data_IF_110581027728
#
_entry.id   IF_110581027728
#
_cell.length_a   1.000
_cell.length_b   1.000
_cell.length_c   1.000
_cell.angle_alpha   90.00
_cell.angle_beta   90.00
_cell.angle_gamma   90.00
#
_symmetry.space_group_name_H-M   'P 1'
#
loop_
_entity.id
_entity.type
_entity.pdbx_description
1 polymer ?
#
# COMPACT_ATOMS: atom_id res chain seq x y z
N UNK A 1 -11.55 15.06 3.13
CA UNK A 1 -11.63 14.49 4.39
C UNK A 1 -10.68 15.24 4.92
N UNK A 2 -10.10 15.70 6.62
CA UNK A 2 -8.85 16.05 7.17
C UNK A 2 -8.13 14.71 8.00
N UNK A 3 -7.34 14.33 7.98
CA UNK A 3 -6.73 13.01 8.19
C UNK A 3 -5.55 13.42 9.13
N UNK A 4 -5.74 12.51 10.58
CA UNK A 4 -4.68 12.78 11.60
C UNK A 4 -4.09 11.51 11.69
N UNK A 5 -2.56 11.04 11.42
CA UNK A 5 -1.85 10.05 11.28
C UNK A 5 -0.82 10.12 12.44
N UNK A 6 -0.98 8.60 12.85
CA UNK A 6 0.64 8.57 14.15
C UNK A 6 0.31 7.15 14.03
N UNK A 7 2.01 6.67 13.78
CA UNK A 7 2.33 5.05 13.15
C UNK A 7 3.62 4.83 13.79
N UNK A 8 3.64 3.79 14.93
CA UNK A 8 5.60 3.55 15.27
C UNK A 8 5.60 2.13 14.68
N UNK A 9 7.03 2.14 14.10
CA UNK A 9 7.47 1.08 13.80
C UNK A 9 8.68 0.64 14.44
N UNK A 10 9.29 -0.40 14.35
CA UNK A 10 10.05 -0.75 15.23
C UNK A 10 11.25 -1.94 14.61
N UNK A 11 12.43 -1.86 14.44
CA UNK A 11 13.44 -3.00 13.62
C UNK A 11 14.49 -3.66 14.73
N UNK A 12 14.83 -4.52 15.27
CA UNK A 12 16.31 -4.44 15.57
C UNK A 12 17.27 -5.21 14.97
N UNK A 13 17.96 -4.85 14.71
CA UNK A 13 19.47 -4.97 13.76
C UNK A 13 19.77 -6.11 14.77
N UNK A 14 20.78 -7.04 13.79
CA UNK A 14 21.60 -8.26 14.52
C UNK A 14 22.42 -7.47 15.72
N UNK A 15 22.71 -8.15 16.43
CA UNK A 15 23.87 -7.93 17.89
C UNK A 15 25.20 -7.70 17.10
N UNK A 16 25.49 -6.48 17.38
CA UNK A 16 26.94 -6.49 17.09
C UNK A 16 27.13 -5.93 16.11
N UNK A 17 26.16 -4.71 15.28
CA UNK A 17 26.54 -4.22 14.14
C UNK A 17 26.82 -3.00 14.42
N UNK A 18 27.83 -2.62 13.45
CA UNK A 18 28.76 -1.63 13.64
C UNK A 18 28.23 -0.36 12.84
N UNK A 19 27.24 -0.65 11.49
CA UNK A 19 26.02 0.49 11.05
C UNK A 19 25.62 -0.28 10.58
N UNK A 20 23.97 0.21 11.16
CA UNK A 20 22.46 -0.06 10.27
C UNK A 20 22.03 1.42 9.07
N UNK A 21 21.96 0.84 8.19
CA UNK A 21 20.67 1.94 7.42
C UNK A 21 19.39 1.62 7.23
N UNK A 22 18.66 2.79 7.37
CA UNK A 22 17.66 2.24 7.25
C UNK A 22 16.72 3.15 6.01
N UNK A 23 15.99 2.44 4.85
CA UNK A 23 15.44 2.71 3.76
C UNK A 23 14.05 3.22 4.19
N UNK A 24 13.19 4.67 4.30
CA UNK A 24 12.52 4.74 4.59
C UNK A 24 11.53 5.56 3.60
N UNK A 25 10.09 4.80 3.54
CA UNK A 25 8.91 5.58 2.47
C UNK A 25 8.06 6.08 3.58
N UNK A 26 7.97 6.47 4.14
CA UNK A 26 7.27 6.78 5.47
C UNK A 26 6.94 8.40 4.84
N UNK A 27 7.05 8.66 3.73
CA UNK A 27 6.57 10.39 3.22
C UNK A 27 5.82 10.71 2.38
N UNK A 28 4.28 10.95 2.81
CA UNK A 28 3.39 11.15 1.57
C UNK A 28 3.55 12.26 0.82
N UNK A 29 3.46 12.46 -0.34
CA UNK A 29 3.34 13.37 -1.57
C UNK A 29 2.17 13.95 -1.71
N UNK A 30 2.02 15.56 -1.77
CA UNK A 30 1.17 16.26 -2.38
C UNK A 30 0.41 16.09 -3.98
N UNK A 31 -0.42 15.87 -4.19
CA UNK A 31 -0.75 15.64 -5.53
C UNK A 31 -2.71 15.99 -5.65
N UNK A 32 -3.16 15.35 -6.62
CA UNK A 32 -4.48 15.90 -7.14
C UNK A 32 -5.62 15.14 -6.22
N UNK A 33 -5.25 14.69 -5.09
CA UNK A 33 -6.30 13.71 -4.17
C UNK A 33 -5.61 14.19 -2.79
N UNK A 34 -4.69 14.43 -2.42
CA UNK A 34 -4.17 14.79 -1.23
C UNK A 34 -3.32 15.91 -1.17
N UNK A 35 -3.50 16.79 -0.25
CA UNK A 35 -2.36 18.05 0.45
C UNK A 35 -1.47 17.30 1.78
N UNK A 36 -0.52 17.56 2.04
CA UNK A 36 0.39 16.97 3.40
C UNK A 36 -0.19 18.42 4.22
N UNK A 37 -0.44 18.85 4.89
CA UNK A 37 -0.54 20.03 5.96
C UNK A 37 0.83 20.09 6.99
N UNK A 38 1.03 19.09 7.29
CA UNK A 38 2.10 18.75 8.74
C UNK A 38 2.64 17.26 8.81
N UNK A 39 4.15 16.82 8.44
CA UNK A 39 4.14 15.88 8.74
C UNK A 39 5.91 15.52 9.21
N UNK A 40 6.18 14.54 10.03
CA UNK A 40 6.67 14.53 11.01
C UNK A 40 7.56 12.38 11.11
N UNK A 41 8.39 12.52 10.52
CA UNK A 41 9.34 11.40 10.74
C UNK A 41 10.50 11.11 11.40
N UNK A 42 10.15 10.75 13.24
CA UNK A 42 11.14 10.47 14.20
C UNK A 42 11.81 9.18 14.21
N UNK A 43 13.23 9.43 13.90
CA UNK A 43 14.07 8.01 14.70
C UNK A 43 15.65 8.46 14.86
N UNK A 44 16.06 8.35 15.82
CA UNK A 44 18.00 7.92 16.09
C UNK A 44 18.18 8.44 14.40
N UNK A 45 19.17 9.20 14.54
CA UNK A 45 19.87 9.87 13.38
C UNK A 45 18.99 10.54 12.40
N UNK A 46 17.58 10.96 12.14
CA UNK A 46 16.89 11.78 11.14
C UNK A 46 17.37 12.74 10.99
N UNK A 47 18.37 13.40 11.36
CA UNK A 47 19.09 14.82 11.63
C UNK A 47 19.72 14.54 10.33
N UNK A 48 20.81 13.74 10.24
CA UNK A 48 21.61 13.69 9.24
C UNK A 48 20.94 12.52 7.75
N UNK A 49 19.93 12.40 7.86
CA UNK A 49 19.30 11.56 6.78
C UNK A 49 19.54 12.24 4.80
N UNK A 50 20.26 10.98 4.35
CA UNK A 50 19.95 11.87 2.72
C UNK A 50 18.40 11.75 2.87
N UNK A 51 17.97 12.88 1.98
CA UNK A 51 16.54 12.78 1.60
C UNK A 51 16.49 13.32 -0.11
N UNK A 52 15.92 11.88 -0.77
CA UNK A 52 15.77 11.96 -2.44
C UNK A 52 14.37 11.28 -2.76
N UNK A 53 14.00 11.51 -4.46
CA UNK A 53 12.94 11.26 -4.66
C UNK A 53 13.76 9.51 -5.56
N UNK A 54 12.86 8.76 -5.47
CA UNK A 54 13.43 7.46 -6.14
C UNK A 54 12.97 7.18 -7.36
N UNK A 55 13.05 5.62 -8.02
CA UNK A 55 13.07 5.64 -9.28
C UNK A 55 11.23 5.63 -9.92
N UNK A 56 10.72 5.67 -8.53
CA UNK A 56 8.98 5.47 -8.48
C UNK A 56 8.43 7.14 -8.41
N UNK A 57 9.12 8.34 -7.92
CA UNK A 57 9.02 9.65 -7.50
C UNK A 57 8.49 10.04 -6.07
N UNK A 58 8.91 8.54 -4.87
CA UNK A 58 8.78 8.38 -4.07
C UNK A 58 9.32 9.36 -3.23
N UNK A 59 9.40 10.20 -1.85
CA UNK A 59 10.41 10.40 -1.05
C UNK A 59 10.84 9.46 -0.33
N UNK A 60 12.08 9.77 -0.28
CA UNK A 60 12.68 8.63 0.10
C UNK A 60 13.81 8.92 1.44
N UNK A 61 13.91 8.65 2.66
CA UNK A 61 14.76 8.85 3.85
C UNK A 61 15.47 8.07 3.81
N UNK A 62 16.77 8.39 3.97
CA UNK A 62 18.39 7.43 3.65
C UNK A 62 18.67 7.47 5.59
N UNK A 63 18.89 6.46 6.40
CA UNK A 63 18.88 7.08 8.01
C UNK A 63 20.19 5.74 8.21
N UNK A 64 21.68 6.34 8.73
CA UNK A 64 22.33 5.81 9.30
C UNK A 64 22.64 5.79 10.90
N UNK A 65 22.80 4.68 11.18
CA UNK A 65 23.20 4.44 12.41
C UNK A 65 24.46 3.68 12.72
N UNK A 66 25.10 4.55 13.78
CA UNK A 66 26.15 4.22 14.15
C UNK A 66 26.15 2.99 14.98
N UNK A 67 26.39 2.36 15.54
CA UNK A 67 26.58 0.92 16.82
C UNK A 67 24.66 1.23 17.50
N UNK A 68 24.33 0.53 16.74
CA UNK A 68 22.27 0.40 17.26
C UNK A 68 22.48 -0.21 18.32
N UNK A 69 22.52 -0.33 19.63
CA UNK A 69 21.66 -0.33 20.38
C UNK A 69 20.49 -1.05 20.76
N UNK A 70 19.81 -2.27 20.63
CA UNK A 70 18.40 -2.87 20.84
C UNK A 70 17.36 -2.06 19.12
N UNK A 71 16.14 -1.91 19.72
CA UNK A 71 15.44 -1.74 18.77
C UNK A 71 15.34 -0.38 18.57
N UNK A 72 15.40 0.10 17.01
CA UNK A 72 15.30 1.47 16.46
C UNK A 72 13.38 1.48 16.14
N UNK A 73 13.35 2.70 17.03
CA UNK A 73 11.87 2.97 17.02
C UNK A 73 11.78 3.79 15.45
N UNK A 74 11.25 3.57 14.62
CA UNK A 74 10.50 5.09 13.77
C UNK A 74 9.15 5.48 14.36
N UNK A 75 8.80 6.53 14.21
CA UNK A 75 7.57 7.14 14.68
C UNK A 75 7.33 8.09 13.46
N UNK A 76 5.94 7.95 12.95
CA UNK A 76 5.16 8.57 12.01
C UNK A 76 3.97 9.46 12.27
N UNK A 77 4.51 10.78 12.26
CA UNK A 77 2.75 11.78 12.68
C UNK A 77 2.64 12.82 11.84
N UNK A 78 1.59 13.01 11.27
CA UNK A 78 1.23 13.91 10.55
C UNK A 78 0.30 14.40 10.28
N UNK A 79 -0.47 14.99 9.55
CA UNK A 79 -1.89 15.72 9.26
C UNK A 79 -1.68 15.62 7.45
N UNK A 80 -2.86 15.52 7.09
CA UNK A 80 -3.03 15.44 5.26
C UNK A 80 -4.55 15.45 5.32
N UNK A 81 -4.99 16.53 4.36
CA UNK A 81 -5.94 16.95 3.68
C UNK A 81 -6.42 15.92 2.18
N UNK A 82 -7.45 15.36 2.53
CA UNK A 82 -7.94 14.40 1.15
C UNK A 82 -9.03 15.20 0.56
N UNK A 83 -9.40 14.52 -0.75
CA UNK A 83 -10.45 15.01 -1.36
C UNK A 83 -11.07 13.68 -2.24
N UNK A 84 -12.19 13.45 -2.07
CA UNK A 84 -12.56 12.19 -3.05
C UNK A 84 -12.91 12.29 -4.35
N UNK A 85 -12.04 11.87 -5.80
CA UNK A 85 -12.00 11.68 -6.55
C UNK A 85 -12.57 10.49 -7.37
N UNK A 86 -13.32 9.68 -6.29
CA UNK A 86 -13.41 8.68 -6.88
C UNK A 86 -12.96 7.65 -7.54
N UNK A 87 -11.38 7.47 -6.83
CA UNK A 87 -10.03 6.90 -7.28
C UNK A 87 -9.37 7.32 -8.22
N UNK A 88 -9.96 8.80 -8.99
CA UNK A 88 -8.80 9.06 -9.89
C UNK A 88 -7.84 10.09 -9.25
N UNK A 89 -5.95 9.56 -9.19
CA UNK A 89 -5.44 10.07 -8.92
C UNK A 89 -5.09 11.45 -10.22
N UNK A 90 -5.36 10.22 -11.31
CA UNK A 90 -4.72 11.78 -12.63
C UNK A 90 -3.36 11.27 -12.80
N UNK A 91 -2.97 12.16 -13.86
CA UNK A 91 -1.87 12.03 -14.53
C UNK A 91 -0.82 12.81 -13.41
N UNK A 92 0.33 12.33 -12.90
CA UNK A 92 1.18 13.24 -11.98
C UNK A 92 2.26 13.84 -12.87
N UNK A 93 2.46 15.23 -12.36
CA UNK A 93 3.85 16.28 -12.69
C UNK A 93 5.01 15.60 -12.71
N UNK A 94 5.85 15.43 -13.93
CA UNK A 94 7.15 15.06 -13.25
C UNK A 94 7.31 13.23 -13.03
N UNK A 95 6.41 12.13 -13.27
CA UNK A 95 6.11 11.39 -13.05
C UNK A 95 6.82 10.13 -14.08
N UNK A 96 6.97 9.42 -14.15
CA UNK A 96 7.86 8.32 -14.82
C UNK A 96 6.92 7.48 -16.08
N UNK A 97 7.66 7.16 -16.99
CA UNK A 97 7.13 6.43 -18.16
C UNK A 97 6.19 5.44 -17.56
N UNK A 98 4.35 5.94 -17.69
CA UNK A 98 3.89 4.48 -17.05
C UNK A 98 3.92 3.22 -17.71
N UNK A 99 4.75 3.12 -18.66
CA UNK A 99 4.99 1.89 -19.52
C UNK A 99 6.06 1.18 -18.38
N UNK A 100 6.89 1.44 -17.40
CA UNK A 100 7.74 1.03 -16.22
C UNK A 100 6.87 0.04 -15.73
N UNK A 101 5.90 0.30 -15.43
CA UNK A 101 4.49 -0.15 -14.38
C UNK A 101 3.83 -1.70 -15.04
N UNK A 102 4.68 -1.66 -16.66
CA UNK A 102 3.80 -3.41 -16.90
C UNK A 102 4.93 -3.71 -16.73
N UNK A 103 6.31 -3.62 -15.87
CA UNK A 103 7.33 -5.03 -15.41
C UNK A 103 6.47 -5.58 -14.69
N UNK A 104 6.37 -7.39 -15.24
CA UNK A 104 6.36 -8.35 -14.30
C UNK A 104 7.38 -8.44 -13.24
N UNK A 105 7.41 -9.11 -11.96
CA UNK A 105 7.83 -9.39 -10.77
C UNK A 105 7.65 -10.48 -10.16
N UNK A 106 8.53 -11.29 -9.45
CA UNK A 106 8.03 -12.67 -9.10
C UNK A 106 6.10 -12.73 -8.10
N UNK A 107 6.36 -11.54 -7.24
CA UNK A 107 5.15 -11.38 -6.56
C UNK A 107 3.85 -11.34 -7.29
N UNK A 108 4.05 -10.27 -8.84
CA UNK A 108 2.98 -9.99 -9.53
C UNK A 108 2.59 -11.23 -10.54
N UNK A 109 3.47 -12.47 -10.05
CA UNK A 109 3.03 -13.43 -11.10
C UNK A 109 1.54 -14.25 -10.89
N UNK A 110 0.49 -14.33 -12.00
CA UNK A 110 -0.87 -14.41 -11.94
C UNK A 110 -0.90 -15.93 -13.11
N UNK A 111 -2.70 -16.61 -12.50
CA UNK A 111 -2.74 -17.86 -12.96
C UNK A 111 -3.74 -16.82 -14.71
N UNK A 112 -3.39 -17.81 -15.70
CA UNK A 112 -4.44 -17.30 -16.81
C UNK A 112 -5.89 -17.22 -16.58
N UNK A 113 -5.95 -18.04 -15.79
CA UNK A 113 -7.74 -17.89 -15.52
C UNK A 113 -7.97 -16.83 -14.88
N UNK A 114 -6.98 -16.29 -14.58
CA UNK A 114 -7.79 -15.00 -13.51
C UNK A 114 -8.34 -13.33 -14.56
N UNK A 115 -7.11 -13.33 -15.79
CA UNK A 115 -7.27 -12.53 -16.44
C UNK A 115 -7.84 -12.71 -18.05
N UNK A 116 -7.43 -14.13 -18.46
CA UNK A 116 -7.79 -14.76 -19.99
C UNK A 116 -9.21 -13.79 -20.41
N UNK A 117 -10.11 -14.38 -19.81
CA UNK A 117 -11.61 -13.52 -20.01
C UNK A 117 -11.95 -11.87 -20.48
N UNK A 118 -10.70 -10.98 -19.91
CA UNK A 118 -10.90 -10.08 -20.64
C UNK A 118 -9.89 -9.91 -21.55
N UNK A 119 -8.74 -10.68 -22.42
CA UNK A 119 -8.49 -10.20 -23.43
C UNK A 119 -9.35 -10.18 -24.97
N UNK A 120 -8.68 -9.20 -25.20
CA UNK A 120 -9.77 -8.74 -26.41
C UNK A 120 -11.28 -7.95 -26.11
N UNK A 121 -11.78 -7.61 -24.66
CA UNK A 121 -12.54 -7.35 -24.60
C UNK A 121 -12.72 -6.14 -25.53
N UNK A 122 -14.25 -6.00 -25.51
CA UNK A 122 -14.83 -4.26 -26.57
C UNK A 122 -14.86 -3.31 -25.18
N UNK A 123 -15.08 -3.68 -23.98
CA UNK A 123 -15.83 -2.81 -22.69
C UNK A 123 -14.69 -1.65 -22.95
N UNK A 124 -14.68 -1.09 -21.73
CA UNK A 124 -13.87 0.42 -21.71
C UNK A 124 -12.43 -0.44 -20.86
N UNK A 125 -11.16 0.07 -21.06
CA UNK A 125 -10.34 0.37 -20.19
C UNK A 125 -10.34 0.07 -18.26
N UNK A 126 -11.86 0.51 -18.27
CA UNK A 126 -11.62 1.18 -16.44
C UNK A 126 -12.93 -0.09 -16.16
N UNK A 127 -13.89 -0.49 -17.11
CA UNK A 127 -14.72 -1.47 -17.33
C UNK A 127 -14.06 -2.61 -16.79
N UNK A 128 -12.83 -3.29 -17.86
CA UNK A 128 -11.99 -4.12 -17.60
C UNK A 128 -11.72 -3.98 -16.20
N UNK A 129 -10.71 -3.37 -15.68
CA UNK A 129 -10.14 -2.83 -14.59
C UNK A 129 -11.41 -3.26 -13.17
N UNK A 130 -12.38 -2.50 -13.11
CA UNK A 130 -13.43 -3.06 -12.10
C UNK A 130 -13.71 -4.22 -12.63
N UNK A 131 -13.99 -4.98 -13.31
CA UNK A 131 -14.37 -6.50 -13.62
C UNK A 131 -13.63 -7.43 -13.49
N UNK A 132 -12.14 -6.82 -13.47
CA UNK A 132 -10.81 -7.85 -13.25
C UNK A 132 -10.66 -7.74 -11.26
N UNK A 133 -11.06 -6.58 -10.66
CA UNK A 133 -10.61 -6.13 -9.24
C UNK A 133 -12.12 -7.20 -8.51
N UNK A 134 -13.26 -7.41 -8.84
CA UNK A 134 -14.45 -8.22 -8.59
C UNK A 134 -14.07 -9.43 -8.98
N UNK A 135 -13.45 -10.12 -10.06
CA UNK A 135 -12.41 -11.22 -10.01
C UNK A 135 -11.85 -11.90 -9.29
N UNK A 136 -11.10 -10.69 -8.65
CA UNK A 136 -9.72 -10.95 -7.70
C UNK A 136 -10.71 -11.02 -6.40
N UNK A 137 -11.51 -10.13 -6.20
CA UNK A 137 -12.16 -10.57 -4.76
C UNK A 137 -13.21 -12.16 -4.70
N UNK A 138 -13.38 -12.55 -6.00
CA UNK A 138 -14.21 -13.74 -5.86
C UNK A 138 -12.80 -14.70 -5.09
N UNK A 139 -11.78 -14.41 -4.78
CA UNK A 139 -10.87 -15.54 -4.41
C UNK A 139 -10.98 -15.28 -2.83
N UNK A 140 -11.68 -14.33 -2.67
CA UNK A 140 -11.82 -13.98 -0.59
C UNK A 140 -13.30 -15.35 -0.63
N UNK A 141 -13.58 -16.20 -1.31
CA UNK A 141 -14.51 -16.77 -0.89
C UNK A 141 -16.40 -15.90 -0.62
N UNK A 142 -16.05 -14.92 -0.76
CA UNK A 142 -16.98 -14.29 -0.30
C UNK A 142 -18.21 -14.49 -1.53
N UNK A 143 -19.24 -14.86 -1.04
CA UNK A 143 -20.46 -15.16 -1.95
C UNK A 143 -21.03 -13.63 -2.07
N UNK A 144 -20.31 -12.90 -3.23
CA UNK A 144 -20.87 -11.91 -4.32
C UNK A 144 -22.80 -11.52 -4.01
N UNK A 145 -23.31 -12.19 -2.85
CA UNK A 145 -25.16 -11.81 -2.69
C UNK A 145 -25.15 -11.18 -1.38
N UNK A 146 -24.13 -11.19 -0.96
CA UNK A 146 -24.36 -10.42 0.72
C UNK A 146 -23.30 -8.99 0.49
N UNK A 147 -24.14 -7.88 -0.04
CA UNK A 147 -24.00 -6.06 0.16
C UNK A 147 -24.17 -6.25 1.43
N UNK A 148 -23.13 -5.94 2.80
CA UNK A 148 -23.80 -6.28 4.20
C UNK A 148 -23.67 -7.16 5.05
N UNK A 149 -22.33 -7.05 5.80
CA UNK A 149 -22.01 -7.83 6.60
C UNK A 149 -21.17 -9.26 6.65
N UNK A 150 -19.96 -9.19 6.81
CA UNK A 150 -18.80 -9.38 7.92
C UNK A 150 -17.54 -9.46 7.71
N UNK A 151 -16.72 -8.61 8.35
CA UNK A 151 -15.25 -9.05 8.65
C UNK A 151 -15.01 -10.15 9.25
N UNK A 152 -14.13 -10.64 8.81
CA UNK A 152 -13.03 -11.72 10.07
C UNK A 152 -11.77 -11.77 9.44
N UNK A 153 -11.04 -10.52 10.11
CA UNK A 153 -9.32 -10.70 10.85
C UNK A 153 -8.72 -10.69 9.75
N UNK A 154 -8.01 -9.26 9.33
CA UNK A 154 -6.86 -9.31 9.81
C UNK A 154 -6.03 -8.42 10.14
N UNK A 155 -5.67 -8.05 11.57
CA UNK A 155 -5.14 -6.97 11.99
C UNK A 155 -3.74 -7.14 11.62
N UNK A 156 -2.83 -6.27 11.83
CA UNK A 156 -0.68 -6.01 11.08
C UNK A 156 -0.40 -6.97 12.90
N UNK A 157 -0.56 -7.86 12.71
CA UNK A 157 0.49 -8.72 14.03
C UNK A 157 1.06 -10.22 13.51
N UNK A 158 2.56 -10.19 13.59
CA UNK A 158 2.29 -11.61 13.06
C UNK A 158 2.84 -12.64 14.60
N UNK A 159 1.48 -13.28 14.62
CA UNK A 159 1.18 -14.11 15.65
C UNK A 159 0.91 -15.48 15.08
N UNK A 160 2.08 -16.21 14.80
CA UNK A 160 1.51 -17.86 14.79
C UNK A 160 0.71 -18.50 15.49
N UNK A 161 -0.37 -19.06 15.22
CA UNK A 161 -1.09 -19.94 16.06
C UNK A 161 -1.64 -21.13 15.17
N UNK A 162 -1.22 -21.57 15.47
CA UNK A 162 -1.64 -23.48 14.25
C UNK A 162 -3.70 -23.58 15.47
N UNK A 163 -3.86 -23.57 13.98
CA UNK A 163 -5.41 -24.75 14.07
C UNK A 163 -5.36 -25.31 12.55
N UNK A 164 -5.43 -26.56 12.77
CA UNK A 164 -5.07 -27.45 11.83
C UNK A 164 -6.68 -27.79 11.38
N UNK A 165 -6.77 -27.58 9.99
CA UNK A 165 -8.15 -27.87 8.80
C UNK A 165 -7.78 -27.22 7.81
N UNK A 166 -7.45 -28.28 6.83
CA UNK A 166 -7.29 -28.07 5.13
C UNK A 166 -7.99 -27.57 4.70
N UNK A 167 -8.30 -26.02 5.48
CA UNK A 167 -9.00 -24.53 4.78
C UNK A 167 -7.75 -23.62 4.42
N UNK A 168 -7.41 -23.42 3.06
CA UNK A 168 -6.77 -22.27 3.03
C UNK A 168 -6.94 -21.27 3.31
N UNK A 169 -5.65 -20.34 4.39
CA UNK A 169 -5.84 -19.18 5.17
C UNK A 169 -6.24 -18.16 4.19
N UNK A 170 -7.14 -16.87 4.48
CA UNK A 170 -7.54 -15.86 3.72
C UNK A 170 -7.09 -15.58 3.32
N UNK A 171 -6.50 -14.93 1.78
CA UNK A 171 -5.79 -13.81 1.35
C UNK A 171 -5.06 -12.36 1.68
N UNK A 172 -3.89 -12.46 2.39
CA UNK A 172 -3.31 -11.07 2.47
C UNK A 172 -4.15 -9.50 1.64
N UNK A 173 -4.51 -8.83 2.05
CA UNK A 173 -4.12 -7.45 1.22
C UNK A 173 -3.56 -7.61 0.12
N UNK A 174 -1.71 -7.80 0.23
CA UNK A 174 -0.78 -7.71 -0.57
C UNK A 174 -0.97 -8.41 -1.40
N UNK A 175 -1.71 -9.65 -1.19
CA UNK A 175 -1.62 -10.53 -2.13
C UNK A 175 -2.81 -10.36 -2.97
N UNK A 176 -3.73 -10.06 -2.89
CA UNK A 176 -5.12 -9.79 -3.71
C UNK A 176 -4.25 -8.33 -4.90
N UNK A 177 -3.71 -7.46 -4.22
CA UNK A 177 -3.20 -6.28 -4.72
C UNK A 177 -1.97 -6.94 -5.71
N UNK A 178 -1.53 -7.83 -5.40
CA UNK A 178 -0.35 -8.43 -6.08
C UNK A 178 -1.29 -9.37 -7.62
N UNK A 179 -2.64 -9.72 -7.11
CA UNK A 179 -3.04 -11.06 -8.20
C UNK A 179 -3.74 -9.71 -9.07
N UNK A 180 -4.15 -8.46 -8.45
CA UNK A 180 -4.91 -7.41 -9.22
C UNK A 180 -3.66 -6.53 -10.61
N UNK A 181 -2.98 -6.33 -9.75
CA UNK A 181 -1.28 -5.96 -10.79
C UNK A 181 -1.10 -6.95 -12.03
N UNK A 182 -1.28 -7.71 -11.20
CA UNK A 182 -0.34 -9.28 -11.76
C UNK A 182 -1.81 -9.37 -13.73
N UNK A 183 -2.90 -9.44 -13.15
CA UNK A 183 -3.58 -9.44 -14.47
C UNK A 183 -3.84 -8.47 -15.20
N UNK A 184 -3.76 -7.08 -14.62
CA UNK A 184 -4.03 -5.91 -15.11
C UNK A 184 -2.70 -5.87 -16.30
N UNK A 185 -1.33 -6.24 -15.64
CA UNK A 185 -0.02 -6.33 -16.43
C UNK A 185 -0.29 -7.08 -17.93
N UNK A 186 -0.60 -8.31 -17.45
CA UNK A 186 -1.23 -9.59 -18.22
C UNK A 186 -1.72 -9.25 -19.20
N UNK A 187 -3.00 -7.70 -19.58
CA UNK A 187 -3.21 -7.44 -20.19
C UNK A 187 -3.04 -5.99 -20.85
N UNK A 188 -1.83 -5.93 -20.53
CA UNK A 188 -0.62 -4.97 -21.33
C UNK A 188 -0.96 -3.53 -20.79
N UNK A 189 -1.74 -3.72 -19.41
CA UNK A 189 -2.21 -2.32 -18.66
C UNK A 189 -1.07 -1.70 -17.42
N UNK A 190 -0.49 -0.78 -18.00
CA UNK A 190 0.13 -0.40 -15.94
C UNK A 190 -0.44 -0.50 -15.01
N UNK A 191 0.20 -1.08 -13.91
CA UNK A 191 -0.23 -0.97 -12.48
C UNK A 191 0.83 -0.65 -11.80
N UNK A 192 0.70 -0.87 -10.45
CA UNK A 192 1.63 -0.49 -9.61
C UNK A 192 0.96 -0.60 -7.76
N UNK A 193 1.70 -1.21 -7.59
CA UNK A 193 1.29 -0.97 -6.18
C UNK A 193 1.93 0.48 -5.20
N UNK A 194 0.41 0.25 -4.43
CA UNK A 194 0.58 1.33 -3.29
C UNK A 194 0.12 1.10 -1.83
N UNK A 195 1.31 1.80 -1.00
CA UNK A 195 1.43 1.75 0.59
C UNK A 195 0.77 3.07 0.54
N UNK A 196 -0.05 3.25 1.99
CA UNK A 196 -0.70 3.81 2.59
C UNK A 196 -1.60 4.43 3.93
N UNK A 197 -2.46 4.72 4.10
CA UNK A 197 -3.24 4.72 5.38
C UNK A 197 -4.72 4.65 5.25
N UNK A 198 -5.75 4.04 5.82
CA UNK A 198 -7.15 3.61 5.59
C UNK A 198 -7.10 4.30 6.80
N UNK A 199 -7.99 5.84 6.74
CA UNK A 199 -9.08 6.31 8.16
C UNK A 199 -10.82 5.10 7.89
N UNK A 200 -11.24 5.25 9.11
CA UNK A 200 -12.52 4.80 9.17
C UNK A 200 -13.18 6.45 8.76
N UNK A 201 -14.49 6.37 8.59
CA UNK A 201 -16.14 7.37 8.84
C UNK A 201 -15.61 7.82 10.32
N UNK A 202 -15.63 9.06 10.49
CA UNK A 202 -15.86 9.42 11.88
C UNK A 202 -16.55 8.77 12.72
N UNK A 203 -18.15 8.06 12.37
CA UNK A 203 -19.10 7.41 12.95
C UNK A 203 -19.50 5.89 12.34
N UNK A 204 -18.16 5.25 11.61
CA UNK A 204 -18.32 4.11 11.51
C UNK A 204 -17.32 2.74 12.16
N UNK A 205 -17.86 1.65 11.89
CA UNK A 205 -16.69 0.56 12.52
C UNK A 205 -15.27 0.85 12.58
N UNK A 206 -14.41 0.65 13.42
CA UNK A 206 -12.86 0.62 12.95
C UNK A 206 -12.28 -0.60 12.57
N UNK A 207 -13.29 -1.28 11.92
CA UNK A 207 -12.58 -3.03 11.52
C UNK A 207 -11.29 -3.04 10.55
N UNK A 208 -11.07 -1.44 9.30
CA UNK A 208 -9.91 -1.72 8.80
C UNK A 208 -9.60 -0.04 8.73
N UNK A 209 -9.00 -0.07 9.72
CA UNK A 209 -8.14 1.39 10.01
C UNK A 209 -6.72 0.86 10.38
N UNK A 210 -5.93 1.89 9.32
CA UNK A 210 -4.64 2.14 9.51
C UNK A 210 -4.11 2.11 8.00
N UNK A 211 -2.66 1.67 8.44
CA UNK A 211 -1.69 1.28 6.88
C UNK A 211 -2.60 -0.22 6.64
N UNK A 212 -2.21 0.23 5.35
CA UNK A 212 -2.79 -0.39 4.11
C UNK A 212 -2.29 -0.48 2.72
N UNK A 213 -2.86 -1.24 2.03
CA UNK A 213 -2.28 -1.29 0.26
C UNK A 213 -3.47 -1.72 -0.79
N UNK A 214 -2.72 -0.47 -1.88
CA UNK A 214 -4.28 -0.94 -2.90
C UNK A 214 -3.32 -0.83 -4.06
N UNK A 215 -3.72 -0.74 -5.32
CA UNK A 215 -3.68 -1.06 -6.71
C UNK A 215 -4.00 0.37 -7.35
N UNK A 216 -2.59 0.79 -8.17
CA UNK A 216 -3.20 1.72 -9.30
C UNK A 216 -3.09 1.07 -10.26
N UNK A 217 -3.83 1.62 -11.55
CA UNK A 217 -3.81 1.40 -13.08
C UNK A 217 -3.70 2.22 -14.20
N UNK A 218 -3.52 2.53 -15.29
CA UNK A 218 -3.03 3.38 -15.58
C UNK A 218 -4.09 3.53 -16.96
N UNK A 219 -5.24 4.44 -16.82
CA UNK A 219 -5.75 4.62 -17.84
C UNK A 219 -5.83 5.85 -18.75
N UNK A 220 -5.84 5.93 -20.26
CA UNK A 220 -5.01 6.88 -21.13
C UNK A 220 -6.18 7.79 -21.18
N UNK A 221 -7.53 8.30 -20.87
CA UNK A 221 -7.99 9.11 -20.38
C UNK A 221 -8.00 9.78 -19.39
N UNK A 222 -7.80 9.36 -17.86
CA UNK A 222 -8.08 9.55 -16.92
C UNK A 222 -7.04 9.28 -16.03
N UNK A 223 -5.46 8.60 -16.45
CA UNK A 223 -4.92 8.62 -15.49
C UNK A 223 -4.31 7.54 -14.78
N UNK A 224 -3.81 7.37 -13.62
CA UNK A 224 -3.36 6.56 -12.69
C UNK A 224 -4.96 6.67 -11.58
N UNK A 225 -5.58 5.35 -11.84
CA UNK A 225 -6.80 5.36 -11.12
C UNK A 225 -7.00 4.35 -10.13
N UNK A 226 -7.06 4.36 -8.95
CA UNK A 226 -6.98 3.49 -7.90
C UNK A 226 -8.05 2.21 -7.35
N UNK A 227 -7.71 1.23 -7.14
CA UNK A 227 -8.50 -0.26 -7.13
C UNK A 227 -7.90 -0.99 -5.90
N UNK A 228 -9.13 -1.10 -4.97
CA UNK A 228 -9.32 -1.85 -3.59
C UNK A 228 -9.50 -2.99 -3.88
N UNK A 229 -8.64 -4.56 -3.96
CA UNK A 229 -8.96 -5.49 -4.13
C UNK A 229 -9.39 -5.93 -3.26
N UNK A 230 -9.14 -6.11 -1.87
CA UNK A 230 -9.53 -5.80 -0.46
C UNK A 230 -11.32 -5.61 -0.09
N UNK A 231 -11.14 -4.32 -0.32
CA UNK A 231 -12.29 -3.58 -0.03
C UNK A 231 -13.60 -3.66 -1.09
N UNK A 232 -12.97 -3.49 -2.17
CA UNK A 232 -13.88 -4.05 -3.64
C UNK A 232 -14.58 -2.59 -3.84
N UNK A 233 -13.77 -1.33 -3.82
CA UNK A 233 -13.98 -0.74 -3.71
C UNK A 233 -13.15 0.51 -4.70
N UNK A 234 -12.87 1.36 -5.36
CA UNK A 234 -12.04 2.71 -5.41
C UNK A 234 -11.44 3.38 -4.45
N UNK A 235 -10.40 4.37 -4.11
CA UNK A 235 -9.86 4.65 -3.06
C UNK A 235 -10.86 5.91 -2.86
N UNK A 236 -11.26 6.57 -2.21
CA UNK A 236 -11.87 7.50 -1.73
C UNK A 236 -10.97 8.23 -0.20
N UNK A 237 -11.45 9.80 0.00
CA UNK A 237 -11.05 10.79 0.52
C UNK A 237 -10.60 10.55 2.20
N UNK A 238 -10.86 8.93 2.12
CA UNK A 238 -10.38 8.02 3.35
C UNK A 238 -8.92 7.52 3.36
N UNK A 239 -8.47 7.42 1.83
CA UNK A 239 -7.27 7.05 1.30
C UNK A 239 -6.32 7.96 1.79
N UNK A 240 -5.07 7.97 2.39
CA UNK A 240 -3.77 8.79 2.24
C UNK A 240 -2.77 7.85 1.80
N UNK A 241 -2.31 8.11 0.14
CA UNK A 241 -1.59 7.68 -0.59
C UNK A 241 0.17 8.13 0.02
N UNK A 242 0.95 7.16 0.12
CA UNK A 242 2.39 7.25 0.97
C UNK A 242 3.59 7.17 -0.77
N UNK A 243 3.32 5.72 -0.78
CA UNK A 243 4.48 5.20 -1.57
C UNK A 243 3.79 4.18 -2.73
N UNK A 244 4.93 4.23 -3.76
CA UNK A 244 4.44 3.08 -4.73
C UNK A 244 5.42 2.67 -5.23
N UNK A 245 5.46 1.39 -5.89
CA UNK A 245 6.43 0.62 -6.28
C UNK A 245 5.67 -0.86 -7.41
N UNK A 246 6.57 -1.52 -8.33
CA UNK A 246 6.15 -2.28 -8.96
C UNK A 246 5.59 -3.36 -7.92
N UNK A 247 6.04 -3.51 -6.69
CA UNK A 247 5.16 -5.15 -5.80
C UNK A 247 5.73 -4.55 -4.62
N UNK A 248 5.27 -5.22 -3.54
CA UNK A 248 5.24 -4.80 -2.03
C UNK A 248 7.12 -4.51 -2.07
N UNK A 249 7.93 -5.22 -2.45
CA UNK A 249 9.35 -5.07 -2.08
C UNK A 249 9.85 -3.83 -2.39
N UNK A 250 9.51 -2.99 -3.47
CA UNK A 250 9.92 -2.17 -3.96
C UNK A 250 9.19 -0.54 -3.10
N UNK A 251 7.80 -0.99 -2.58
CA UNK A 251 7.24 -0.10 -1.75
C UNK A 251 7.49 -0.11 -0.24
N UNK A 252 7.76 -1.24 0.24
CA UNK A 252 8.05 -1.44 1.63
C UNK A 252 8.70 -0.61 2.46
N UNK A 253 7.58 0.32 3.49
CA UNK A 253 7.58 0.99 3.96
C UNK A 253 9.21 1.51 4.88
N UNK A 254 9.46 0.45 5.64
CA UNK A 254 10.72 0.48 6.54
C UNK A 254 11.74 -0.52 5.89
N UNK A 255 12.98 -0.35 5.47
CA UNK A 255 13.82 -1.43 5.25
C UNK A 255 15.18 -1.30 5.68
N UNK A 256 15.78 -2.33 6.57
CA UNK A 256 16.99 -2.13 7.50
C UNK A 256 18.44 -2.75 6.47
N UNK A 257 19.23 -2.54 6.66
CA UNK A 257 20.77 -3.14 6.37
C UNK A 257 21.53 -2.72 7.40
N UNK A 258 22.17 -4.07 8.12
CA UNK A 258 21.40 -5.47 7.42
C UNK A 258 20.39 -5.56 8.43
N UNK A 259 19.74 -6.67 7.22
CA UNK A 259 18.31 -7.46 7.47
C UNK A 259 18.47 -7.69 9.52
N UNK A 260 17.13 -7.23 10.18
CA UNK A 260 17.35 -7.91 11.29
C UNK A 260 16.61 -8.77 12.30
N UNK A 261 15.21 -8.71 12.60
CA UNK A 261 14.61 -9.42 13.21
C UNK A 261 13.18 -9.43 12.55
N UNK A 262 13.39 -8.56 11.45
CA UNK A 262 11.93 -7.88 10.45
C UNK A 262 11.07 -6.26 11.40
N UNK A 263 10.43 -6.07 10.46
CA UNK A 263 9.56 -4.61 10.69
C UNK A 263 8.61 -5.27 11.41
N UNK A 264 8.50 -4.74 12.99
CA UNK A 264 7.18 -5.11 13.62
C UNK A 264 6.50 -3.56 13.79
N UNK A 265 4.72 -4.12 13.50
CA UNK A 265 4.04 -2.33 13.85
C UNK A 265 4.23 -2.34 15.60
N UNK A 266 4.40 -1.42 16.18
CA UNK A 266 4.35 -1.57 17.44
C UNK A 266 2.54 -0.10 17.88
N UNK A 267 2.37 0.42 16.50
CA UNK A 267 0.84 0.88 16.91
C UNK A 267 0.78 2.14 15.44
N UNK A 268 -0.89 1.81 14.92
CA UNK A 268 -1.31 2.64 14.26
C UNK A 268 -2.54 3.38 14.73
N UNK A 269 -2.36 4.66 14.71
CA UNK A 269 -3.66 5.12 14.92
C UNK A 269 -4.18 6.63 13.76
N UNK A 270 -5.29 6.35 12.52
CA UNK A 270 -5.45 7.34 12.21
C UNK A 270 -6.97 7.17 12.00
N UNK A 271 -7.19 9.02 12.25
CA UNK A 271 -8.39 9.79 12.46
C UNK A 271 -8.97 10.52 11.41
N UNK A 272 -9.70 10.17 11.38
CA UNK A 272 -10.91 11.56 10.23
C UNK A 272 -11.35 12.46 10.64
N UNK A 273 -11.65 13.81 10.42
CA UNK A 273 -12.03 14.82 10.99
C UNK A 273 -12.91 15.26 9.22
N UNK A 274 -13.96 15.58 9.70
CA UNK A 274 -14.93 16.15 8.70
C UNK A 274 -14.72 17.81 8.26
#
# INVERSE_FOLDING_TARGET
MRITIRHQLSVTPPAGTAHAVMHLLLTPSNGSTQTVEEWNVEVPGIDNAAVFSDAYGNSVQLVNQEKPEGPLVVTVSGIVQTTDKHGVVGRISGENVPALFKRITPLTKVSVTLYSKFRGSKDSRIDVLHALMARVGETLGVDTEAGQSQSQSSSGGSQSQSQSSDEAAPATASELVHMFIGGARALDIPARFVTGYVAAEPDGDDDLIGYHVWAEAYDEVLGWVGFDPLLQICPSDLHVRMAVGLDELSSTPLRASPEGDGVEVLSVSVASEA
#
